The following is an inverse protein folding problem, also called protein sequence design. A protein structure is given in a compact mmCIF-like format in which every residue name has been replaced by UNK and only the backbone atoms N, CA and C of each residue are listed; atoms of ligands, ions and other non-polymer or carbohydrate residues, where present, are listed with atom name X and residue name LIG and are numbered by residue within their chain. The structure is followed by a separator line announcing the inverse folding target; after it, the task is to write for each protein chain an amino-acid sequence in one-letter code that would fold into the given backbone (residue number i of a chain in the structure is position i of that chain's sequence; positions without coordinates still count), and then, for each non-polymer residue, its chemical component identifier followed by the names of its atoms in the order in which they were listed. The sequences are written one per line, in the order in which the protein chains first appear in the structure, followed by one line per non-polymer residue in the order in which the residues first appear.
data_IF_367698368511
#
_entry.id   IF_367698368511
#
_cell.length_a   1.000
_cell.length_b   1.000
_cell.length_c   1.000
_cell.angle_alpha   90.00
_cell.angle_beta   90.00
_cell.angle_gamma   90.00
#
_symmetry.space_group_name_H-M   'P 1'
#
loop_
_entity.id
_entity.type
_entity.pdbx_description
1 polymer ?
#
# COMPACT_ATOMS: atom_id res chain seq x y z
N UNK A 1 -2.03 -6.40 -28.02
CA UNK A 1 -2.24 -6.02 -26.98
C UNK A 1 -2.12 -7.42 -26.18
N UNK A 2 -0.98 -7.10 -25.07
CA UNK A 2 -0.71 -8.39 -24.11
C UNK A 2 -1.08 -7.96 -22.80
N UNK A 3 -1.09 -6.60 -22.26
CA UNK A 3 -1.47 -5.91 -20.90
C UNK A 3 -2.75 -5.81 -20.79
N UNK A 4 -3.29 -6.29 -19.18
CA UNK A 4 -4.95 -5.98 -19.12
C UNK A 4 -4.48 -5.23 -17.74
N UNK A 5 -4.95 -4.52 -16.83
CA UNK A 5 -5.60 -4.36 -15.86
C UNK A 5 -7.13 -4.47 -15.41
N UNK A 6 -7.65 -5.62 -13.85
CA UNK A 6 -8.32 -5.42 -13.55
C UNK A 6 -8.63 -5.10 -11.99
N UNK A 7 -9.80 -3.70 -12.26
CA UNK A 7 -10.01 -3.37 -11.02
C UNK A 7 -9.32 -1.99 -11.26
N UNK A 8 -10.33 -0.95 -11.35
CA UNK A 8 -10.03 0.59 -11.83
C UNK A 8 -10.45 1.33 -10.63
N UNK A 9 -10.12 1.00 -9.59
CA UNK A 9 -10.43 2.24 -8.34
C UNK A 9 -9.05 2.84 -8.24
N UNK A 10 -9.45 3.62 -7.59
CA UNK A 10 -7.99 5.09 -7.41
C UNK A 10 -6.45 4.60 -7.74
N UNK A 11 -5.89 3.84 -7.52
CA UNK A 11 -4.77 2.92 -7.58
C UNK A 11 -4.62 2.62 -9.16
N UNK A 12 -5.61 1.53 -9.36
CA UNK A 12 -5.79 1.11 -10.76
C UNK A 12 -6.35 1.66 -11.67
N UNK A 13 -7.15 2.36 -11.83
CA UNK A 13 -7.48 3.81 -12.56
C UNK A 13 -6.20 4.97 -12.69
N UNK A 14 -5.53 4.91 -12.01
CA UNK A 14 -4.21 6.20 -12.33
C UNK A 14 -2.95 5.47 -12.90
N UNK A 15 -2.98 3.62 -12.38
CA UNK A 15 -1.97 3.41 -13.45
C UNK A 15 -2.01 3.16 -14.80
N UNK A 16 -3.29 2.74 -15.08
CA UNK A 16 -4.07 2.80 -16.09
C UNK A 16 -3.87 4.02 -16.79
N UNK A 17 -4.31 5.17 -16.68
CA UNK A 17 -4.04 6.33 -17.27
C UNK A 17 -2.48 7.01 -17.34
N UNK A 18 -1.66 6.52 -16.41
CA UNK A 18 -0.21 6.99 -16.56
C UNK A 18 0.12 5.84 -17.34
N UNK A 19 0.23 4.78 -17.96
CA UNK A 19 0.57 4.11 -18.85
C UNK A 19 -0.53 4.40 -20.68
N UNK A 20 -1.18 5.07 -20.34
CA UNK A 20 -1.65 5.50 -21.40
C UNK A 20 -1.27 7.10 -22.14
N UNK A 21 -0.39 7.69 -20.70
CA UNK A 21 0.33 9.09 -20.96
C UNK A 21 1.63 8.47 -21.30
N UNK A 22 2.00 7.74 -21.34
CA UNK A 22 3.25 6.90 -21.77
C UNK A 22 3.23 5.76 -23.40
N UNK A 23 2.05 6.51 -24.25
CA UNK A 23 1.85 5.30 -24.82
C UNK A 23 1.33 4.15 -25.18
N UNK A 24 1.04 3.80 -23.78
CA UNK A 24 1.09 1.99 -23.71
C UNK A 24 -0.30 2.11 -23.85
N UNK A 25 -0.96 1.79 -25.04
CA UNK A 25 -2.64 1.25 -24.55
C UNK A 25 -2.78 -0.42 -23.92
N UNK A 26 -3.52 -0.63 -23.14
CA UNK A 26 -3.64 -2.20 -22.76
C UNK A 26 -5.74 -2.06 -22.32
N UNK A 27 -5.62 -3.42 -22.17
CA UNK A 27 -7.27 -3.58 -21.42
C UNK A 27 -7.34 -3.51 -20.49
N UNK A 28 -8.63 -2.77 -20.25
CA UNK A 28 -8.68 -2.66 -18.98
C UNK A 28 -10.52 -2.88 -18.32
N UNK A 29 -10.65 -3.74 -17.32
CA UNK A 29 -11.58 -4.51 -16.62
C UNK A 29 -11.96 -3.45 -14.92
N UNK A 30 -13.71 -3.52 -15.03
CA UNK A 30 -13.59 -3.33 -13.52
C UNK A 30 -14.95 -3.80 -13.21
N UNK A 31 -15.69 -4.19 -12.17
CA UNK A 31 -16.45 -4.98 -11.59
C UNK A 31 -18.19 -3.70 -11.81
N UNK A 32 -18.01 -3.07 -11.78
CA UNK A 32 -18.70 -2.39 -12.15
C UNK A 32 -17.84 -1.28 -13.72
N UNK A 33 -18.80 -1.83 -15.11
CA UNK A 33 -18.60 -1.63 -16.30
C UNK A 33 -18.29 -0.50 -17.27
N UNK A 34 -19.35 0.52 -16.16
CA UNK A 34 -19.30 2.24 -16.25
C UNK A 34 -18.23 3.15 -16.52
N UNK A 35 -17.21 2.26 -15.39
CA UNK A 35 -15.71 2.66 -14.73
C UNK A 35 -14.84 2.46 -16.08
N UNK A 36 -14.88 1.53 -16.47
CA UNK A 36 -13.97 0.59 -17.83
C UNK A 36 -14.19 1.72 -19.07
N UNK A 37 -15.45 1.73 -19.40
CA UNK A 37 -15.83 3.04 -19.98
C UNK A 37 -15.26 4.32 -19.88
N UNK A 38 -15.37 4.65 -18.96
CA UNK A 38 -14.97 6.05 -18.17
C UNK A 38 -13.39 6.40 -18.70
N UNK A 39 -12.55 5.01 -18.23
CA UNK A 39 -10.83 5.20 -18.48
C UNK A 39 -10.88 5.05 -20.01
N UNK A 40 -11.14 4.29 -20.60
CA UNK A 40 -11.25 3.96 -22.10
C UNK A 40 -11.39 5.41 -22.83
N UNK A 41 -12.77 5.69 -22.61
CA UNK A 41 -12.86 7.15 -22.86
C UNK A 41 -11.72 8.17 -22.86
N UNK A 42 -11.60 8.24 -22.00
CA UNK A 42 -9.89 9.02 -21.49
C UNK A 42 -8.57 8.72 -22.01
N UNK A 43 -8.42 7.50 -22.13
CA UNK A 43 -6.72 7.01 -22.17
C UNK A 43 -6.69 6.55 -23.33
N UNK A 44 -8.08 5.74 -24.49
CA UNK A 44 -7.97 5.16 -25.81
C UNK A 44 -7.59 3.64 -25.42
N UNK A 45 -7.53 3.17 -23.80
CA UNK A 45 -7.53 1.78 -23.72
C UNK A 45 -8.47 0.82 -23.94
N UNK A 46 -8.51 -0.36 -23.51
CA UNK A 46 -9.60 -1.42 -24.75
C UNK A 46 -10.69 -1.48 -23.43
N UNK A 47 -11.63 -0.83 -23.34
CA UNK A 47 -12.91 -1.55 -22.35
C UNK A 47 -13.53 -2.86 -22.46
N UNK A 48 -13.20 -3.90 -20.87
CA UNK A 48 -13.80 -5.28 -21.43
C UNK A 48 -14.56 -5.09 -20.44
N UNK A 49 -16.36 -5.83 -20.62
CA UNK A 49 -17.24 -6.19 -19.89
C UNK A 49 -17.03 -6.99 -19.21
N UNK A 50 -16.21 -8.10 -19.38
CA UNK A 50 -15.72 -8.67 -18.32
C UNK A 50 -14.28 -9.46 -18.08
N UNK A 51 -13.61 -10.31 -17.47
CA UNK A 51 -12.50 -11.05 -17.45
C UNK A 51 -12.43 -11.75 -18.44
N UNK A 52 -13.28 -12.63 -18.68
CA UNK A 52 -13.37 -13.35 -20.05
C UNK A 52 -13.66 -12.18 -21.54
N UNK A 53 -13.87 -11.52 -21.41
CA UNK A 53 -13.88 -10.74 -22.42
C UNK A 53 -12.04 -9.98 -22.47
N UNK A 54 -11.76 -9.84 -21.73
CA UNK A 54 -10.36 -9.44 -21.48
C UNK A 54 -9.30 -10.27 -22.01
N UNK A 55 -9.58 -11.37 -21.46
CA UNK A 55 -8.54 -12.67 -21.63
C UNK A 55 -8.66 -12.78 -23.50
N UNK A 56 -9.69 -12.60 -23.68
CA UNK A 56 -10.09 -13.31 -25.47
C UNK A 56 -9.65 -11.77 -26.26
N UNK A 57 -9.53 -10.38 -25.72
CA UNK A 57 -8.96 -9.69 -26.59
C UNK A 57 -7.38 -9.00 -26.16
N UNK A 58 -6.72 -10.03 -25.33
CA UNK A 58 -5.15 -9.84 -25.59
C UNK A 58 -4.69 -11.29 -25.70
N UNK A 59 -3.50 -11.24 -26.85
CA UNK A 59 -2.27 -11.90 -27.14
C UNK A 59 -1.57 -12.72 -26.16
N UNK A 60 -1.53 -13.91 -26.29
CA UNK A 60 -1.00 -14.88 -25.58
C UNK A 60 1.16 -14.39 -25.99
N UNK A 61 1.80 -14.83 -25.34
CA UNK A 61 1.28 -14.92 -23.44
C UNK A 61 0.75 -13.50 -23.05
N UNK A 62 0.05 -13.91 -22.56
CA UNK A 62 -0.93 -12.45 -21.77
C UNK A 62 -0.48 -12.00 -20.27
N UNK A 63 -0.65 -11.25 -19.89
CA UNK A 63 -0.02 -10.15 -18.59
C UNK A 63 -1.53 -9.65 -17.78
N UNK A 64 -1.83 -10.00 -16.68
CA UNK A 64 -3.34 -9.94 -16.60
C UNK A 64 -2.54 -9.31 -14.69
N UNK A 65 -2.54 -7.88 -14.73
CA UNK A 65 -2.59 -7.41 -13.48
C UNK A 65 -3.67 -6.97 -12.87
N UNK A 66 -3.54 -7.77 -11.40
CA UNK A 66 -5.16 -7.15 -10.51
C UNK A 66 -4.44 -6.24 -9.74
N UNK A 67 -5.17 -4.96 -9.87
CA UNK A 67 -5.48 -3.88 -8.79
C UNK A 67 -6.38 -4.07 -8.16
N UNK A 68 -6.72 -5.27 -7.17
CA UNK A 68 -7.81 -5.69 -6.61
C UNK A 68 -7.55 -5.47 -4.88
N UNK A 69 -8.47 -4.69 -3.76
CA UNK A 69 -8.24 -5.50 -2.36
C UNK A 69 -7.94 -6.61 -1.98
N UNK A 70 -6.82 -6.89 -1.09
CA UNK A 70 -6.47 -8.06 -0.97
C UNK A 70 -7.39 -9.29 -0.14
N UNK A 71 -7.33 -10.64 0.10
CA UNK A 71 -8.22 -11.28 0.27
C UNK A 71 -9.36 -11.50 -0.90
N UNK A 72 -10.58 -12.06 -0.99
CA UNK A 72 -11.80 -12.68 -0.91
C UNK A 72 -11.91 -12.11 -2.74
N UNK A 73 -11.45 -11.07 -2.55
CA UNK A 73 -11.39 -10.19 -3.96
C UNK A 73 -10.72 -10.59 -4.72
N UNK A 74 -9.55 -10.76 -4.39
CA UNK A 74 -8.30 -11.19 -5.27
C UNK A 74 -8.15 -12.68 -5.88
N UNK A 75 -8.82 -13.31 -4.45
CA UNK A 75 -8.60 -14.63 -4.96
C UNK A 75 -10.07 -15.33 -6.02
N UNK A 76 -11.42 -14.60 -5.57
CA UNK A 76 -12.57 -14.83 -6.48
C UNK A 76 -11.74 -14.12 -8.20
N UNK A 77 -10.98 -13.37 -8.38
CA UNK A 77 -10.66 -12.88 -9.65
C UNK A 77 -9.79 -14.14 -10.09
N UNK A 78 -8.78 -14.27 -9.11
CA UNK A 78 -8.18 -15.38 -9.40
C UNK A 78 -8.86 -17.05 -9.64
N UNK A 79 -9.68 -17.12 -9.31
CA UNK A 79 -10.78 -18.74 -9.38
C UNK A 79 -11.18 -18.48 -10.93
N UNK A 80 -11.78 -17.24 -11.25
CA UNK A 80 -12.63 -16.58 -12.72
C UNK A 80 -11.32 -16.74 -13.58
N UNK A 81 -10.23 -16.59 -13.77
CA UNK A 81 -8.92 -16.40 -14.45
C UNK A 81 -8.34 -17.73 -15.10
N UNK A 82 -8.16 -18.10 -13.88
CA UNK A 82 -7.33 -19.34 -14.14
C UNK A 82 -7.57 -20.47 -15.10
N UNK A 83 -9.12 -20.37 -15.08
CA UNK A 83 -9.62 -21.48 -16.24
C UNK A 83 -9.39 -20.74 -17.56
N UNK A 84 -9.59 -19.41 -17.82
CA UNK A 84 -9.61 -18.72 -18.62
C UNK A 84 -7.64 -18.55 -19.61
N UNK A 85 -7.29 -18.72 -18.74
CA UNK A 85 -5.35 -18.41 -19.14
C UNK A 85 -5.04 -19.57 -19.91
N UNK A 86 -4.03 -19.33 -20.04
CA UNK A 86 -3.10 -20.40 -20.98
C UNK A 86 -1.65 -20.79 -20.69
N UNK A 87 -0.76 -21.94 -20.36
CA UNK A 87 0.29 -22.20 -20.07
C UNK A 87 1.41 -20.88 -20.80
N UNK A 88 2.11 -20.16 -19.77
CA UNK A 88 3.03 -19.00 -20.14
C UNK A 88 2.22 -17.61 -19.93
N UNK A 89 0.87 -17.17 -20.10
CA UNK A 89 0.30 -16.35 -19.02
C UNK A 89 0.63 -15.81 -17.80
N UNK A 90 0.90 -14.91 -17.19
CA UNK A 90 1.34 -13.97 -16.47
C UNK A 90 0.42 -13.39 -15.20
N UNK A 91 0.42 -13.64 -14.19
CA UNK A 91 -0.75 -12.89 -13.63
C UNK A 91 -0.13 -12.05 -12.42
N UNK A 92 -0.30 -10.91 -12.09
CA UNK A 92 0.64 -9.82 -11.05
C UNK A 92 -0.81 -9.56 -10.24
N UNK A 93 -0.35 -9.83 -9.21
CA UNK A 93 -0.77 -9.32 -8.04
C UNK A 93 0.07 -7.73 -7.48
N UNK A 94 -0.91 -6.61 -7.76
CA UNK A 94 -0.57 -5.71 -7.26
C UNK A 94 -1.45 -4.99 -6.07
N UNK A 95 -2.07 -6.00 -5.14
CA UNK A 95 -2.51 -5.12 -4.15
C UNK A 95 -1.96 -5.40 -3.07
N UNK A 96 -2.03 -4.43 -1.78
CA UNK A 96 -1.64 -4.79 -0.59
C UNK A 96 -1.61 -6.04 -0.29
N UNK A 97 -0.84 -6.91 -0.45
CA UNK A 97 -1.28 -8.30 -0.13
C UNK A 97 0.05 -9.14 1.02
N UNK A 98 -0.46 -10.49 1.49
CA UNK A 98 0.25 -10.48 2.40
C UNK A 98 1.13 -11.40 1.51
N UNK A 99 2.69 -11.65 1.31
CA UNK A 99 3.61 -12.64 0.61
C UNK A 99 3.42 -13.82 0.74
N UNK A 100 2.53 -14.40 2.23
CA UNK A 100 2.68 -15.87 2.09
C UNK A 100 1.50 -16.57 1.07
N UNK A 101 0.73 -15.48 0.87
CA UNK A 101 -0.41 -15.98 0.11
C UNK A 101 0.01 -15.82 -1.69
N UNK A 102 0.94 -14.94 -1.61
CA UNK A 102 1.87 -14.87 -3.30
C UNK A 102 2.23 -16.30 -3.09
N UNK A 103 2.84 -16.95 -2.35
CA UNK A 103 3.78 -17.88 -2.54
C UNK A 103 2.70 -19.47 -2.63
N UNK A 104 1.32 -19.27 -2.07
CA UNK A 104 0.49 -20.20 -2.24
C UNK A 104 -0.46 -20.36 -3.50
N UNK A 105 -0.59 -18.72 -4.37
CA UNK A 105 -1.10 -18.48 -5.07
C UNK A 105 -0.17 -18.84 -6.49
N UNK A 106 0.77 -19.14 -6.46
CA UNK A 106 2.17 -18.75 -7.52
C UNK A 106 1.88 -20.78 -7.66
N UNK A 107 2.00 -21.54 -6.55
CA UNK A 107 2.13 -22.83 -6.00
C UNK A 107 0.86 -23.42 -7.00
N UNK A 108 -0.46 -22.63 -6.44
CA UNK A 108 -2.02 -23.13 -7.72
C UNK A 108 -1.84 -22.76 -8.94
N UNK A 109 -1.27 -21.81 -9.39
CA UNK A 109 -1.59 -21.37 -10.51
C UNK A 109 -0.17 -22.08 -11.31
N UNK A 110 0.87 -22.54 -11.36
CA UNK A 110 2.30 -23.50 -11.70
C UNK A 110 1.11 -24.96 -11.85
N UNK A 111 0.67 -25.56 -11.52
CA UNK A 111 -0.37 -26.57 -11.75
C UNK A 111 -1.10 -26.18 -13.34
N UNK A 112 -1.04 -25.46 -13.92
CA UNK A 112 -1.50 -24.93 -14.80
C UNK A 112 -0.41 -24.29 -15.84
N UNK A 113 0.74 -24.26 -15.61
CA UNK A 113 1.74 -23.57 -16.17
C UNK A 113 1.22 -22.30 -16.17
N UNK A 114 0.90 -21.35 -15.49
CA UNK A 114 0.63 -20.15 -15.13
C UNK A 114 1.43 -19.80 -14.55
N UNK A 115 2.45 -18.22 -14.69
CA UNK A 115 3.07 -17.84 -13.97
C UNK A 115 2.71 -16.90 -13.22
N UNK A 116 3.23 -16.25 -12.09
CA UNK A 116 2.56 -15.68 -11.06
C UNK A 116 4.03 -14.21 -10.53
N UNK A 117 3.38 -13.31 -10.59
CA UNK A 117 3.90 -12.35 -9.91
C UNK A 117 3.45 -11.31 -8.87
N UNK A 118 4.06 -10.74 -7.97
CA UNK A 118 3.75 -9.73 -7.05
C UNK A 118 4.41 -8.41 -6.72
N UNK A 119 3.43 -7.61 -6.62
CA UNK A 119 4.27 -6.29 -7.52
C UNK A 119 3.31 -5.14 -6.10
N UNK A 120 4.09 -5.11 -4.94
CA UNK A 120 4.16 -3.97 -4.26
C UNK A 120 4.15 -2.30 -4.71
N UNK A 121 3.13 -1.38 -4.65
CA UNK A 121 3.23 -0.31 -5.12
C UNK A 121 3.36 1.09 -3.93
N UNK A 122 3.75 1.78 -4.36
CA UNK A 122 3.91 3.14 -3.28
C UNK A 122 3.60 4.58 -3.68
N UNK A 123 3.12 5.06 -3.60
CA UNK A 123 3.55 6.71 -4.05
C UNK A 123 1.99 7.07 -3.93
N UNK A 124 0.86 6.04 -3.82
CA UNK A 124 -0.56 6.61 -3.48
C UNK A 124 -1.41 7.35 -4.91
N UNK A 125 -2.22 7.98 -4.57
CA UNK A 125 -2.75 9.03 -5.62
C UNK A 125 -1.98 9.97 -6.53
N UNK A 126 -1.04 10.12 -5.54
CA UNK A 126 0.25 10.84 -6.50
C UNK A 126 0.73 10.75 -7.41
N UNK A 127 0.97 9.07 -7.42
CA UNK A 127 1.91 8.14 -8.15
C UNK A 127 0.92 8.24 -9.77
N UNK A 128 0.13 8.86 -10.01
CA UNK A 128 0.02 9.20 -11.78
C UNK A 128 0.67 10.15 -11.89
N UNK A 129 1.20 11.44 -11.25
CA UNK A 129 1.92 12.78 -11.70
C UNK A 129 3.49 11.97 -11.31
N UNK A 130 3.99 11.48 -10.29
CA UNK A 130 5.02 11.58 -9.78
C UNK A 130 5.79 10.06 -10.29
N UNK A 131 4.42 8.81 -10.41
CA UNK A 131 5.12 7.71 -10.53
C UNK A 131 5.01 7.04 -9.66
N UNK A 132 4.94 5.76 -9.38
CA UNK A 132 5.17 4.96 -8.28
C UNK A 132 6.46 4.18 -7.81
N UNK A 133 6.02 3.74 -6.78
CA UNK A 133 7.71 3.07 -6.25
C UNK A 133 7.03 1.31 -6.26
N UNK A 134 7.73 0.45 -7.29
CA UNK A 134 7.30 -0.82 -7.38
C UNK A 134 8.64 -1.87 -7.32
N UNK A 135 7.70 -2.94 -5.88
CA UNK A 135 8.54 -3.71 -5.40
C UNK A 135 7.98 -4.61 -5.85
N UNK A 136 8.98 -5.73 -7.04
CA UNK A 136 7.75 -6.90 -7.74
C UNK A 136 8.92 -7.74 -7.74
N UNK A 137 7.87 -9.33 -7.06
CA UNK A 137 8.78 -10.91 -6.81
C UNK A 137 8.12 -11.44 -8.14
N UNK A 138 9.34 -12.40 -8.66
CA UNK A 138 8.75 -13.27 -9.81
C UNK A 138 10.07 -14.17 -9.97
N UNK A 139 9.79 -14.58 -11.31
CA UNK A 139 10.83 -15.45 -12.36
C UNK A 139 11.25 -14.58 -12.93
N UNK A 140 12.90 -14.82 -13.19
CA UNK A 140 13.48 -14.04 -14.05
C UNK A 140 13.00 -13.41 -15.39
N UNK A 141 12.33 -14.34 -15.97
CA UNK A 141 11.24 -14.59 -17.09
C UNK A 141 10.17 -13.22 -17.06
N UNK A 142 9.57 -13.54 -15.91
CA UNK A 142 8.35 -12.76 -15.49
C UNK A 142 8.84 -11.31 -15.56
N UNK A 143 9.65 -11.00 -14.99
CA UNK A 143 10.54 -9.74 -14.90
C UNK A 143 11.17 -9.15 -15.58
N UNK A 144 11.54 -9.72 -17.14
CA UNK A 144 11.97 -9.17 -17.98
C UNK A 144 10.71 -8.93 -19.05
N UNK A 145 9.63 -9.71 -18.41
CA UNK A 145 8.31 -9.21 -19.53
C UNK A 145 7.19 -8.03 -18.86
N UNK A 146 7.50 -7.72 -17.39
CA UNK A 146 7.23 -6.93 -16.64
C UNK A 146 7.94 -5.25 -16.36
N UNK A 147 9.35 -5.41 -17.11
CA UNK A 147 10.06 -4.21 -17.14
C UNK A 147 9.34 -3.41 -18.33
N UNK A 148 8.87 -3.32 -19.23
CA UNK A 148 8.45 -2.06 -20.10
C UNK A 148 7.11 -1.41 -19.67
N UNK A 149 6.80 -2.13 -18.46
CA UNK A 149 5.36 -1.57 -17.61
C UNK A 149 5.88 -0.91 -16.58
N UNK A 150 6.64 -1.40 -15.86
CA UNK A 150 7.48 -0.94 -14.69
C UNK A 150 8.45 0.23 -15.11
N UNK A 151 9.11 0.84 -16.25
CA UNK A 151 9.54 1.60 -16.64
C UNK A 151 8.28 2.99 -16.83
N UNK A 152 7.62 2.22 -17.15
CA UNK A 152 6.51 3.53 -17.19
C UNK A 152 5.41 3.96 -16.25
N UNK A 153 5.48 3.09 -14.94
CA UNK A 153 4.39 3.75 -13.91
C UNK A 153 5.71 3.96 -13.10
N UNK A 154 7.07 4.01 -13.00
CA UNK A 154 7.75 4.60 -12.12
C UNK A 154 8.21 5.45 -12.20
N UNK A 155 9.11 6.68 -11.69
CA UNK A 155 9.20 7.93 -11.83
C UNK A 155 10.24 8.22 -12.69
N UNK A 156 10.45 7.46 -12.78
CA UNK A 156 11.52 7.19 -14.33
C UNK A 156 11.58 5.98 -15.03
N UNK A 157 12.13 6.04 -16.12
CA UNK A 157 12.81 4.29 -16.81
C UNK A 157 13.82 3.93 -16.13
N UNK A 158 14.82 4.18 -15.13
CA UNK A 158 15.76 3.61 -14.55
C UNK A 158 15.57 3.70 -12.96
N UNK A 159 14.58 4.77 -12.43
CA UNK A 159 14.57 5.13 -10.74
C UNK A 159 13.08 4.58 -10.84
N UNK A 160 13.05 3.96 -9.14
CA UNK A 160 12.12 3.54 -8.80
C UNK A 160 10.83 2.33 -8.85
N UNK A 161 12.03 1.64 -9.53
CA UNK A 161 11.46 -0.13 -9.86
C UNK A 161 12.61 -1.18 -9.55
N UNK A 162 12.57 -2.04 -9.06
CA UNK A 162 12.89 -3.26 -8.26
C UNK A 162 12.07 -4.50 -8.78
N UNK A 163 13.04 -5.66 -9.52
CA UNK A 163 12.62 -7.20 -8.93
C UNK A 163 13.31 -7.81 -7.90
N UNK A 164 12.98 -8.02 -7.18
CA UNK A 164 13.11 -7.75 -6.09
C UNK A 164 13.78 -9.75 -5.69
N UNK A 165 13.57 -10.66 -6.52
CA UNK A 165 13.61 -11.86 -6.53
C UNK A 165 12.37 -12.51 -6.44
N UNK A 166 11.99 -14.30 -6.07
CA UNK A 166 11.15 -14.58 -6.01
C UNK A 166 10.42 -13.98 -5.85
N UNK A 167 8.71 -14.86 -6.02
CA UNK A 167 7.44 -14.78 -5.89
C UNK A 167 7.09 -14.99 -4.26
N UNK A 168 6.27 -13.59 -3.89
CA UNK A 168 6.38 -13.28 -2.22
C UNK A 168 7.75 -12.10 -2.27
N UNK A 169 8.38 -12.12 -2.61
CA UNK A 169 9.93 -10.86 -1.92
C UNK A 169 8.79 -9.37 -2.76
N UNK A 170 8.33 -8.86 -3.31
CA UNK A 170 7.54 -7.79 -3.59
C UNK A 170 6.74 -7.17 -2.73
N UNK A 171 6.37 -8.34 -2.44
CA UNK A 171 4.90 -7.79 -1.66
C UNK A 171 5.47 -7.75 -0.09
N UNK A 172 6.68 -8.43 0.32
CA UNK A 172 7.46 -8.87 1.52
C UNK A 172 8.20 -7.16 1.68
N UNK A 173 8.66 -7.11 0.85
CA UNK A 173 9.59 -6.02 0.49
C UNK A 173 8.48 -4.44 0.72
N UNK A 174 7.17 -4.62 0.53
CA UNK A 174 6.28 -3.76 0.38
C UNK A 174 5.92 -3.38 1.90
N UNK A 175 5.55 -5.10 2.32
CA UNK A 175 5.33 -5.23 3.82
C UNK A 175 6.34 -4.34 4.53
N UNK A 176 7.29 -4.65 4.76
CA UNK A 176 8.35 -4.19 4.99
C UNK A 176 8.43 -1.91 5.30
N UNK A 177 8.35 -2.36 4.01
CA UNK A 177 8.11 -0.26 3.47
C UNK A 177 6.64 0.13 4.46
N UNK A 178 5.80 -0.46 4.70
CA UNK A 178 5.33 -0.04 5.06
C UNK A 178 4.86 0.21 6.93
N UNK A 179 5.62 -1.10 7.16
CA UNK A 179 5.99 -1.18 8.99
C UNK A 179 6.87 0.11 9.39
N UNK A 180 8.19 0.53 7.91
CA UNK A 180 8.80 1.99 8.71
C UNK A 180 7.94 3.09 8.35
N UNK A 181 7.22 2.82 7.38
CA UNK A 181 6.45 4.18 7.04
C UNK A 181 5.37 4.57 8.52
N UNK A 182 4.82 3.41 8.93
CA UNK A 182 4.32 4.07 10.71
C UNK A 182 4.83 3.71 11.47
N UNK A 183 6.23 3.52 11.50
CA UNK A 183 7.07 3.88 12.81
C UNK A 183 7.65 5.41 12.13
N UNK A 184 7.92 6.12 11.04
CA UNK A 184 8.42 7.45 10.67
C UNK A 184 6.87 8.72 11.25
N UNK A 185 5.68 7.79 10.12
CA UNK A 185 4.42 8.74 10.82
C UNK A 185 4.48 8.57 12.48
N UNK A 186 4.41 7.91 13.34
CA UNK A 186 4.19 7.85 15.04
C UNK A 186 5.48 8.54 15.27
N UNK A 187 6.25 8.79 14.90
CA UNK A 187 7.48 9.98 15.14
C UNK A 187 7.36 11.13 15.27
N UNK A 188 6.46 11.49 14.29
CA UNK A 188 6.32 13.11 13.64
C UNK A 188 5.31 13.09 14.22
N UNK A 189 4.35 12.80 14.81
CA UNK A 189 2.91 12.60 15.73
C UNK A 189 3.33 13.17 17.30
N UNK A 190 4.41 12.19 17.33
CA UNK A 190 4.61 12.61 18.71
C UNK A 190 5.52 13.47 18.99
N UNK A 191 6.32 13.82 17.68
CA UNK A 191 7.21 15.35 18.00
C UNK A 191 6.27 16.50 17.87
N UNK A 192 5.50 16.93 17.35
CA UNK A 192 4.80 17.08 16.88
C UNK A 192 3.98 17.25 18.02
N UNK A 193 2.95 16.42 18.69
CA UNK A 193 2.26 16.51 20.10
C UNK A 193 3.30 17.38 20.98
N UNK A 194 4.32 17.08 21.27
CA UNK A 194 5.64 17.32 22.22
C UNK A 194 5.40 18.80 21.83
N UNK A 195 5.95 19.37 20.88
CA UNK A 195 6.27 20.97 20.93
C UNK A 195 5.06 21.49 20.73
N UNK A 196 3.82 20.80 20.63
CA UNK A 196 2.54 21.58 20.56
C UNK A 196 1.98 22.09 21.47
N UNK A 197 2.65 21.63 22.94
CA UNK A 197 2.01 21.03 24.62
C UNK A 197 3.13 21.68 25.38
N UNK A 198 4.71 22.54 24.56
CA UNK A 198 5.46 23.13 25.50
C UNK A 198 5.10 24.67 25.62
N UNK A 199 4.67 25.06 26.87
CA UNK A 199 3.95 25.85 27.21
C UNK A 199 5.45 26.88 27.50
N UNK A 200 5.47 28.45 27.21
CA UNK A 200 6.09 29.33 27.47
C UNK A 200 6.83 29.80 26.06
N UNK A 201 6.78 28.93 25.25
CA UNK A 201 7.49 29.05 24.01
C UNK A 201 6.36 29.72 21.94
N UNK A 202 5.05 29.27 22.43
CA UNK A 202 3.88 29.41 21.51
C UNK A 202 4.11 29.33 20.28
N UNK A 203 4.94 28.30 20.00
CA UNK A 203 5.63 27.57 18.48
C UNK A 203 4.53 27.57 17.51
N UNK A 204 5.23 28.02 16.33
CA UNK A 204 3.97 27.84 15.33
C UNK A 204 4.46 26.46 14.79
N UNK A 205 3.49 25.45 14.78
CA UNK A 205 4.16 23.80 14.15
C UNK A 205 3.93 24.21 12.95
N UNK A 206 2.96 24.73 12.16
CA UNK A 206 3.43 24.50 10.38
C UNK A 206 4.49 25.29 10.18
N UNK A 207 4.86 26.47 10.51
CA UNK A 207 5.99 27.31 10.35
C UNK A 207 7.63 26.36 10.45
N UNK A 208 7.42 25.71 11.15
CA UNK A 208 8.46 24.82 11.97
C UNK A 208 8.61 23.33 11.05
N UNK A 209 7.50 22.70 10.71
CA UNK A 209 7.23 21.97 9.67
C UNK A 209 7.73 22.35 8.14
N UNK A 210 7.58 23.51 7.93
CA UNK A 210 7.68 24.25 6.59
C UNK A 210 9.19 23.99 6.57
N UNK A 211 9.81 24.75 7.61
CA UNK A 211 11.22 24.99 7.56
C UNK A 211 12.17 23.52 7.90
N UNK A 212 11.22 22.63 8.26
CA UNK A 212 12.14 21.28 8.10
C UNK A 212 11.87 20.53 6.73
N UNK A 213 11.52 21.12 6.25
CA UNK A 213 11.54 20.52 4.76
C UNK A 213 12.69 21.18 3.97
N UNK A 214 13.35 22.58 4.64
CA UNK A 214 14.44 23.12 3.88
C UNK A 214 15.68 22.50 4.49
N UNK A 215 16.53 21.27 4.11
CA UNK A 215 17.95 21.10 4.64
C UNK A 215 17.86 19.85 5.92
N UNK A 216 16.78 20.13 6.40
CA UNK A 216 16.61 19.03 7.36
C UNK A 216 16.75 17.79 7.05
N UNK A 217 17.38 17.05 8.21
CA UNK A 217 17.66 15.35 8.16
C UNK A 217 16.38 14.97 7.73
N UNK A 218 15.28 15.19 8.43
CA UNK A 218 14.28 14.60 8.70
C UNK A 218 12.83 14.84 7.73
N UNK A 219 13.62 15.23 6.20
CA UNK A 219 13.17 15.63 5.23
C UNK A 219 12.31 14.08 4.71
N UNK A 220 11.26 14.32 4.35
CA UNK A 220 10.20 13.40 3.53
C UNK A 220 9.18 13.42 3.12
N UNK A 221 8.30 12.85 1.91
CA UNK A 221 6.97 13.23 2.01
C UNK A 221 6.35 12.90 2.76
N UNK A 222 6.04 11.94 4.25
CA UNK A 222 5.38 12.32 4.78
C UNK A 222 5.09 13.74 5.55
N UNK A 223 6.36 14.51 6.22
CA UNK A 223 6.59 15.32 6.32
C UNK A 223 6.36 16.57 5.31
N UNK A 224 6.27 16.49 3.77
CA UNK A 224 5.61 17.34 2.95
C UNK A 224 4.03 17.51 3.28
N UNK A 225 3.67 16.45 3.42
CA UNK A 225 2.26 16.37 3.75
C UNK A 225 1.62 16.73 5.03
N UNK A 226 2.87 16.55 6.00
CA UNK A 226 2.45 17.59 7.90
C UNK A 226 2.66 18.99 7.22
N UNK A 227 3.72 19.42 6.66
CA UNK A 227 3.25 21.06 6.48
C UNK A 227 2.34 21.49 5.72
N UNK A 228 1.71 20.80 4.64
CA UNK A 228 0.51 21.00 3.90
C UNK A 228 -0.75 21.08 5.01
N UNK A 229 -1.04 20.52 5.49
CA UNK A 229 -2.07 20.75 6.51
C UNK A 229 -1.96 21.13 7.81
N UNK A 230 -0.88 21.33 8.63
CA UNK A 230 -0.88 22.49 9.45
C UNK A 230 -0.45 23.67 9.04
N UNK A 231 -0.64 23.95 7.80
CA UNK A 231 -0.10 25.15 7.46
C UNK A 231 -1.63 25.89 6.77
N UNK A 232 -2.68 25.13 6.96
CA UNK A 232 -4.04 25.30 6.77
C UNK A 232 -4.90 24.91 8.06
N UNK A 233 -4.52 23.86 9.61
CA UNK A 233 -5.30 24.07 10.58
C UNK A 233 -4.12 22.96 11.42
N UNK A 234 -3.80 23.82 12.39
CA UNK A 234 -2.85 23.22 13.22
C UNK A 234 -4.11 22.98 14.61
N UNK A 235 -4.44 23.36 14.78
CA UNK A 235 -5.59 22.66 15.84
C UNK A 235 -6.23 21.08 15.89
N UNK A 236 -6.21 20.81 14.78
CA UNK A 236 -6.91 19.23 14.11
C UNK A 236 -8.09 18.71 15.18
N UNK A 237 -8.59 20.26 15.48
CA UNK A 237 -10.15 19.74 16.60
C UNK A 237 -11.28 19.15 15.64
N UNK A 238 -11.43 19.38 14.54
CA UNK A 238 -12.56 18.44 13.49
C UNK A 238 -11.90 16.87 13.30
N UNK A 239 -10.82 16.51 13.96
CA UNK A 239 -10.58 15.08 13.15
C UNK A 239 -10.45 14.39 15.14
N UNK A 240 -10.69 13.06 14.95
CA UNK A 240 -10.89 11.97 15.60
C UNK A 240 -9.61 11.46 16.28
N UNK A 241 -9.68 11.20 17.09
CA UNK A 241 -8.27 10.45 17.51
C UNK A 241 -8.39 9.27 17.48
N UNK A 242 -8.15 8.61 16.10
CA UNK A 242 -8.12 7.51 15.72
C UNK A 242 -7.61 7.10 14.16
N UNK A 243 -6.65 6.07 14.59
CA UNK A 243 -5.85 5.89 13.30
C UNK A 243 -6.47 4.30 12.74
N UNK A 244 -6.70 4.00 11.58
CA UNK A 244 -6.83 2.59 11.24
C UNK A 244 -5.85 2.03 10.61
N UNK A 245 -5.46 0.64 10.54
CA UNK A 245 -4.39 0.31 10.33
C UNK A 245 -5.08 -1.12 9.11
N UNK A 246 -4.21 -0.69 8.20
CA UNK A 246 -4.82 -1.69 6.77
C UNK A 246 -3.78 -2.82 6.39
N UNK A 247 -3.36 -3.45 7.91
CA UNK A 247 -2.87 -5.43 7.70
C UNK A 247 -1.29 -5.05 7.84
N UNK A 248 -0.92 -4.14 6.85
CA UNK A 248 1.02 -4.63 6.69
C UNK A 248 1.86 -4.38 7.55
N UNK A 249 0.66 -3.65 8.95
CA UNK A 249 1.98 -3.15 10.01
C UNK A 249 1.66 -4.08 10.90
N UNK A 250 0.53 -4.83 10.71
CA UNK A 250 0.47 -6.35 11.40
C UNK A 250 1.24 -7.62 11.15
N UNK A 251 1.51 -7.44 9.60
CA UNK A 251 2.38 -8.09 9.42
C UNK A 251 3.76 -8.61 9.41
N UNK A 252 3.93 -7.48 9.05
CA UNK A 252 5.83 -6.95 9.54
C UNK A 252 5.71 -7.33 10.99
N UNK A 253 5.21 -7.40 12.00
CA UNK A 253 5.00 -7.31 13.13
C UNK A 253 5.12 -9.02 13.90
N UNK A 254 4.50 -9.41 13.40
CA UNK A 254 4.32 -11.01 12.90
C UNK A 254 5.46 -11.72 12.57
N UNK A 255 5.79 -11.36 11.26
CA UNK A 255 6.90 -11.60 10.66
C UNK A 255 8.53 -11.73 11.42
N UNK A 256 8.57 -10.10 12.12
CA UNK A 256 9.47 -9.87 12.77
C UNK A 256 9.85 -10.69 14.25
N UNK A 257 8.63 -11.60 15.12
CA UNK A 257 8.32 -12.48 15.59
C UNK A 257 8.59 -14.20 15.29
N UNK A 258 8.10 -13.82 14.00
CA UNK A 258 8.69 -15.34 13.08
C UNK A 258 10.26 -15.05 12.90
N UNK A 259 10.71 -14.24 12.14
CA UNK A 259 12.57 -14.35 12.42
C UNK A 259 13.30 -13.88 13.59
N UNK A 260 12.52 -13.89 14.85
CA UNK A 260 13.37 -13.21 15.91
C UNK A 260 14.03 -11.97 15.67
N UNK A 261 13.66 -11.37 15.20
CA UNK A 261 14.44 -9.96 14.72
C UNK A 261 13.67 -8.75 15.31
N UNK A 262 14.50 -8.36 16.12
CA UNK A 262 13.91 -7.10 16.87
C UNK A 262 13.24 -5.54 16.29
N UNK A 263 11.84 -5.64 16.09
CA UNK A 263 11.35 -4.23 15.58
C UNK A 263 10.51 -3.63 16.12
N UNK A 264 11.49 -3.03 17.55
CA UNK A 264 10.93 -2.19 18.83
C UNK A 264 9.40 -1.48 18.13
N UNK A 265 10.28 -0.10 17.15
CA UNK A 265 9.78 1.44 16.53
C UNK A 265 8.44 0.69 15.62
N UNK A 266 8.51 0.12 14.88
CA UNK A 266 7.16 -0.61 14.32
C UNK A 266 6.25 -1.13 15.37
N UNK A 267 6.49 -2.01 15.62
CA UNK A 267 5.72 -2.69 16.97
C UNK A 267 4.90 -1.93 17.56
N UNK A 268 5.87 -0.61 18.36
CA UNK A 268 5.17 0.27 19.17
C UNK A 268 4.30 1.24 18.19
N UNK A 269 4.35 1.78 17.33
CA UNK A 269 3.53 2.44 15.64
C UNK A 269 2.29 1.47 15.92
N UNK A 270 2.16 0.41 15.72
CA UNK A 270 1.30 -0.78 15.71
C UNK A 270 0.48 -0.37 16.76
N UNK A 271 1.12 -1.11 18.06
CA UNK A 271 0.55 -0.81 19.09
C UNK A 271 -0.29 0.42 19.34
N UNK A 272 -0.01 1.65 19.05
CA UNK A 272 -0.62 2.95 19.20
C UNK A 272 -1.59 3.07 18.45
N UNK A 273 -1.66 2.61 17.09
CA UNK A 273 -2.94 2.46 16.08
C UNK A 273 -4.16 1.61 16.97
N UNK A 274 -4.11 0.75 17.74
CA UNK A 274 -4.88 -0.29 18.73
C UNK A 274 -5.29 0.53 19.59
N UNK A 275 -4.49 0.90 20.21
CA UNK A 275 -4.41 1.86 21.25
C UNK A 275 -5.53 3.24 21.12
N UNK A 276 -5.10 3.89 19.89
CA UNK A 276 -6.14 5.13 18.72
C UNK A 276 -7.86 4.37 19.13
N UNK A 277 -7.65 3.25 19.11
CA UNK A 277 -8.87 2.40 18.48
C UNK A 277 -9.54 1.74 19.97
N UNK A 278 -9.56 2.55 20.67
CA UNK A 278 -10.24 2.52 22.27
C UNK A 278 -9.51 0.42 22.59
N UNK A 279 -8.50 0.34 22.32
CA UNK A 279 -8.26 -1.16 22.65
C UNK A 279 -7.26 -1.52 24.36
N UNK A 280 -7.30 0.13 24.48
CA UNK A 280 -5.86 0.05 25.42
C UNK A 280 -6.87 0.78 27.34
N UNK A 281 -8.14 0.51 26.56
CA UNK A 281 -8.70 1.35 28.04
C UNK A 281 -8.74 0.20 28.80
N UNK A 282 -9.04 -1.12 28.79
CA UNK A 282 -8.82 -2.31 29.99
C UNK A 282 -7.68 -2.26 30.66
N UNK A 283 -6.67 -2.40 30.07
CA UNK A 283 -5.39 -2.39 30.65
C UNK A 283 -5.34 -0.96 31.41
N UNK A 284 -5.54 0.24 30.97
CA UNK A 284 -5.12 1.81 31.73
C UNK A 284 -6.73 1.57 32.77
N UNK A 285 -8.04 0.87 32.82
CA UNK A 285 -8.86 0.88 33.88
C UNK A 285 -7.70 -0.16 34.87
N UNK A 286 -7.18 -1.33 34.73
CA UNK A 286 -6.52 -2.39 35.60
C UNK A 286 -5.27 -1.63 36.23
N UNK A 287 -4.30 -0.56 35.61
CA UNK A 287 -3.49 0.00 36.23
C UNK A 287 -4.17 0.87 37.22
N UNK A 288 -5.14 1.49 36.94
CA UNK A 288 -6.01 2.56 37.81
C UNK A 288 -6.33 1.33 39.20
N UNK A 289 -7.30 0.52 38.92
CA UNK A 289 -7.49 -0.33 39.69
C UNK A 289 -6.11 -0.58 41.00
N UNK A 290 -5.21 -1.23 40.24
CA UNK A 290 -3.88 -1.41 40.78
C UNK A 290 -3.46 -0.91 41.79
N UNK A 291 -3.44 0.66 41.65
CA UNK A 291 -2.72 2.38 41.95
C UNK A 291 -3.53 2.39 43.56
N UNK A 292 -5.09 1.81 43.15
CA UNK A 292 -5.51 2.00 44.02
C UNK A 292 -5.74 1.54 44.75
N UNK A 293 -6.13 0.09 44.82
CA UNK A 293 -5.79 -0.95 45.78
C UNK A 293 -4.53 -1.43 46.91
N UNK A 294 -3.45 -1.31 45.91
CA UNK A 294 -1.94 -1.20 46.53
C UNK A 294 -1.72 0.29 47.29
N UNK A 295 -1.86 1.66 46.95
CA UNK A 295 -1.73 3.12 47.35
C UNK A 295 -2.77 3.73 47.68
N UNK A 296 -3.50 3.49 47.52
CA UNK A 296 -4.97 4.47 48.12
C UNK A 296 -5.01 5.36 46.92
N UNK A 297 -4.51 5.51 45.80
CA UNK A 297 -4.91 6.23 44.69
C UNK A 297 -6.12 6.74 44.46
N UNK A 298 -6.74 7.82 44.11
CA UNK A 298 -8.08 7.87 43.80
C UNK A 298 -8.24 7.65 42.30
N UNK A 299 -9.39 6.99 41.99
CA UNK A 299 -9.84 7.07 40.52
C UNK A 299 -11.17 7.71 40.19
N UNK A 300 -10.90 8.12 39.18
CA UNK A 300 -12.15 8.63 38.38
C UNK A 300 -12.95 7.89 37.79
N UNK A 301 -14.30 7.78 38.36
CA UNK A 301 -15.36 7.69 37.87
C UNK A 301 -16.06 7.96 36.63
N UNK A 302 -16.32 7.31 35.61
CA UNK A 302 -16.77 7.88 33.89
C UNK A 302 -18.46 7.52 33.60
#
# INVERSE_FOLDING_TARGET
MEFGIVGLGRMGGNMARRLARKGIRIAVTNRSHDVSEAIAAETGHLACVSLQDMVAALQTPRIVWLMLPAGEATETALDTLAPLLSPGDLVVDGANAYYKDDQRRAGQLAKQAIEFADAGVSGGVWGLENGYCIMFGGSDAAAARLKPYMEALAPTPTEGWLHTGPVGSGHFVKMVHNGIEYGMMQAFAEGFALMKNKPGFDLDIGEIAELWRHGSVVRSWLLDLSADFLAKDQSLESIEPFVADSGEGRWTALESVEQGIPTPVMSLALMMRFASQGKNDYAAKMLAKMRQGFGGHAVKEG
#
